data_IF_676793480561
#
_entry.id   IF_676793480561
#
_cell.length_a   1.000
_cell.length_b   1.000
_cell.length_c   1.000
_cell.angle_alpha   90.00
_cell.angle_beta   90.00
_cell.angle_gamma   90.00
#
_symmetry.space_group_name_H-M   'P 1'
#
loop_
_entity.id
_entity.type
_entity.pdbx_description
1 polymer ?
#
# COMPACT_ATOMS: atom_id res chain seq x y z
N UNK A 1 9.96 -23.21 -44.21
CA UNK A 1 9.90 -22.31 -44.51
C UNK A 1 8.78 -22.41 -42.73
N UNK A 2 8.82 -20.99 -41.98
CA UNK A 2 7.82 -20.93 -41.21
C UNK A 2 7.74 -22.09 -39.79
N UNK A 3 8.66 -22.45 -38.43
CA UNK A 3 8.52 -22.71 -37.50
C UNK A 3 8.90 -21.89 -36.38
N UNK A 4 8.83 -20.47 -36.90
CA UNK A 4 9.12 -19.45 -36.05
C UNK A 4 7.49 -19.10 -35.43
N UNK A 5 6.84 -19.73 -34.82
CA UNK A 5 5.61 -19.00 -34.33
C UNK A 5 4.77 -19.60 -33.49
N UNK A 6 5.65 -20.61 -32.48
CA UNK A 6 4.88 -21.38 -31.39
C UNK A 6 5.99 -21.49 -30.14
N UNK A 7 6.43 -20.13 -30.10
CA UNK A 7 7.33 -20.63 -28.68
C UNK A 7 7.22 -18.80 -27.89
N UNK A 8 6.33 -18.08 -27.99
CA UNK A 8 5.79 -16.72 -26.85
C UNK A 8 4.37 -16.78 -26.62
N UNK A 9 3.70 -17.95 -26.04
CA UNK A 9 2.65 -18.35 -25.15
C UNK A 9 3.19 -19.15 -24.12
N UNK A 10 4.53 -19.00 -23.37
CA UNK A 10 3.97 -19.67 -21.86
C UNK A 10 3.51 -18.60 -20.65
N UNK A 11 2.57 -18.52 -21.19
CA UNK A 11 1.14 -18.08 -20.07
C UNK A 11 1.62 -16.92 -19.10
N UNK A 12 1.66 -15.64 -19.26
CA UNK A 12 1.37 -14.22 -19.28
C UNK A 12 0.90 -14.27 -17.89
N UNK A 13 -0.02 -15.16 -17.25
CA UNK A 13 -0.67 -15.76 -16.36
C UNK A 13 0.46 -16.48 -15.02
N UNK A 14 1.48 -16.53 -15.42
CA UNK A 14 2.46 -17.38 -14.28
C UNK A 14 3.07 -16.08 -13.87
N UNK A 15 3.29 -15.06 -14.81
CA UNK A 15 4.06 -13.91 -13.98
C UNK A 15 3.30 -12.72 -12.61
N UNK A 16 1.66 -13.05 -12.83
CA UNK A 16 0.93 -13.02 -11.72
C UNK A 16 0.88 -13.93 -10.42
N UNK A 17 1.65 -14.94 -10.54
CA UNK A 17 2.12 -15.95 -10.23
C UNK A 17 2.96 -16.07 -8.63
N UNK A 18 3.07 -14.61 -8.71
CA UNK A 18 4.27 -14.07 -7.40
C UNK A 18 4.07 -14.73 -6.75
N UNK A 19 4.17 -15.37 -5.92
CA UNK A 19 3.47 -16.13 -4.61
C UNK A 19 3.04 -14.63 -3.73
N UNK A 20 1.97 -14.49 -3.12
CA UNK A 20 1.78 -13.18 -2.27
C UNK A 20 1.64 -13.86 -0.20
N UNK A 21 3.10 -13.27 -0.21
CA UNK A 21 3.06 -13.48 1.54
C UNK A 21 2.40 -12.94 2.13
N UNK A 22 1.24 -12.61 2.79
CA UNK A 22 0.09 -12.19 3.51
C UNK A 22 1.21 -10.92 4.68
N UNK A 23 2.15 -11.75 5.01
CA UNK A 23 2.79 -11.08 5.99
C UNK A 23 3.38 -9.73 5.51
N UNK A 24 4.47 -9.72 3.88
CA UNK A 24 4.56 -8.81 3.40
C UNK A 24 3.51 -7.91 2.86
N UNK A 25 2.67 -8.30 2.38
CA UNK A 25 1.87 -7.21 1.76
C UNK A 25 1.08 -6.26 3.05
N UNK A 26 0.93 -6.76 3.91
CA UNK A 26 0.75 -5.62 4.96
C UNK A 26 1.68 -4.99 5.51
N UNK A 27 2.92 -5.47 5.77
CA UNK A 27 4.00 -4.15 6.31
C UNK A 27 4.41 -3.11 5.16
N UNK A 28 4.58 -3.84 3.87
CA UNK A 28 4.33 -2.91 2.40
C UNK A 28 3.35 -1.93 2.80
N UNK A 29 2.38 -2.23 2.90
CA UNK A 29 0.58 -1.54 2.70
C UNK A 29 0.98 -0.14 4.13
N UNK A 30 1.74 -0.99 5.25
CA UNK A 30 1.72 -0.04 6.25
C UNK A 30 2.92 1.07 5.92
N UNK A 31 4.00 0.48 5.40
CA UNK A 31 4.52 1.53 4.87
C UNK A 31 4.58 2.58 3.60
N UNK A 32 3.53 1.83 3.74
CA UNK A 32 2.98 3.19 2.06
C UNK A 32 2.26 4.36 2.31
N UNK A 33 1.30 3.53 3.34
CA UNK A 33 0.35 4.44 4.20
C UNK A 33 1.11 5.72 4.81
N UNK A 34 2.63 5.03 5.64
CA UNK A 34 3.34 5.97 6.24
C UNK A 34 3.59 7.35 4.91
N UNK A 35 4.43 6.65 4.15
CA UNK A 35 4.70 7.78 2.74
C UNK A 35 3.78 8.87 2.53
N UNK A 36 2.60 7.96 2.34
CA UNK A 36 1.64 8.94 1.93
C UNK A 36 1.24 9.91 3.07
N UNK A 37 1.21 9.76 4.30
CA UNK A 37 0.66 10.34 5.67
C UNK A 37 1.77 11.46 5.64
N UNK A 38 3.09 11.37 5.92
CA UNK A 38 4.28 12.15 5.28
C UNK A 38 4.17 13.01 4.12
N UNK A 39 3.44 12.56 2.94
CA UNK A 39 3.38 13.30 1.79
C UNK A 39 2.25 14.24 2.23
N UNK A 40 1.10 14.16 2.80
CA UNK A 40 0.11 14.85 2.83
C UNK A 40 -0.14 16.05 3.95
N UNK A 41 0.94 15.61 4.78
CA UNK A 41 1.44 16.58 6.13
C UNK A 41 2.31 17.62 5.18
N UNK A 42 2.77 17.24 4.04
CA UNK A 42 4.20 18.02 3.54
C UNK A 42 3.71 18.91 2.47
N UNK A 43 2.26 18.50 2.15
CA UNK A 43 1.28 19.18 1.23
C UNK A 43 0.45 20.34 1.99
N UNK A 44 -0.13 20.03 3.15
CA UNK A 44 -0.73 20.64 4.07
C UNK A 44 0.12 22.39 4.34
N UNK A 45 1.29 21.72 5.05
CA UNK A 45 2.28 23.12 5.23
C UNK A 45 2.74 23.74 4.33
N UNK A 46 2.81 23.01 2.55
CA UNK A 46 2.99 24.29 2.11
C UNK A 46 1.68 24.76 1.00
N UNK A 47 0.51 23.89 0.80
CA UNK A 47 -0.26 25.02 0.51
C UNK A 47 -1.00 26.36 0.97
N UNK A 48 -1.15 27.08 -0.22
CA UNK A 48 -1.05 28.56 0.39
C UNK A 48 -2.55 29.35 -0.13
N UNK A 49 -2.87 28.39 -1.55
CA UNK A 49 -4.09 28.52 -2.46
C UNK A 49 -5.20 28.05 -1.41
N UNK A 50 -6.18 29.10 -1.58
CA UNK A 50 -7.39 28.95 -0.31
C UNK A 50 -8.35 27.95 -0.67
N UNK A 51 -8.32 27.21 -1.71
CA UNK A 51 -9.63 26.53 -2.71
C UNK A 51 -8.80 24.71 -2.56
N UNK A 52 -7.65 24.64 -1.93
CA UNK A 52 -7.46 23.66 -1.78
C UNK A 52 -6.67 23.33 -0.53
N UNK A 53 -7.22 24.40 0.34
CA UNK A 53 -7.04 24.13 2.08
C UNK A 53 -7.90 22.81 2.40
N UNK A 54 -8.92 22.58 1.96
CA UNK A 54 -10.01 22.07 2.44
C UNK A 54 -9.35 20.53 1.74
N UNK A 55 -8.99 20.09 1.06
CA UNK A 55 -8.55 19.18 0.07
C UNK A 55 -7.20 18.54 1.02
N UNK A 56 -6.25 19.63 1.37
CA UNK A 56 -5.14 19.25 2.30
C UNK A 56 -5.39 19.03 3.37
N UNK A 57 -6.58 19.25 4.00
CA UNK A 57 -7.09 19.08 5.46
C UNK A 57 -7.57 17.33 5.45
N UNK A 58 -8.29 17.56 4.35
CA UNK A 58 -8.88 16.04 3.94
C UNK A 58 -8.02 14.79 3.79
N UNK A 59 -7.03 14.83 2.84
CA UNK A 59 -6.33 14.23 2.27
C UNK A 59 -5.36 14.46 3.73
N UNK A 60 -4.81 15.00 4.53
CA UNK A 60 -4.33 14.78 6.06
C UNK A 60 -4.64 13.72 6.94
N UNK A 61 -5.92 14.03 6.97
CA UNK A 61 -6.80 13.17 7.77
C UNK A 61 -6.86 11.92 7.36
N UNK A 62 -7.35 11.36 6.21
CA UNK A 62 -7.51 10.75 5.36
C UNK A 62 -6.40 9.40 5.34
N UNK A 63 -5.18 10.16 5.36
CA UNK A 63 -4.02 9.22 5.07
C UNK A 63 -3.36 8.95 6.70
N UNK A 64 -3.29 9.63 7.69
CA UNK A 64 -3.66 9.31 9.07
C UNK A 64 -4.29 8.13 9.26
N UNK A 65 -5.64 8.09 9.47
CA UNK A 65 -6.54 7.21 9.29
C UNK A 65 -6.55 5.99 8.91
N UNK A 66 -5.74 6.13 7.44
CA UNK A 66 -5.32 4.97 6.76
C UNK A 66 -4.00 4.11 7.26
N UNK A 67 -3.04 4.99 7.94
CA UNK A 67 -2.13 4.69 8.77
C UNK A 67 -2.02 3.72 9.87
N UNK A 68 -2.53 4.51 11.12
CA UNK A 68 -3.56 4.32 11.99
C UNK A 68 -4.16 2.87 11.72
N UNK A 69 -5.23 2.46 11.22
CA UNK A 69 -5.83 1.59 10.81
C UNK A 69 -5.11 0.63 10.17
N UNK A 70 -3.87 0.36 9.84
CA UNK A 70 -3.20 -0.50 9.25
C UNK A 70 -2.03 -1.14 10.49
N UNK A 71 -1.65 -0.15 11.09
CA UNK A 71 -0.79 0.08 12.02
C UNK A 71 -1.17 -0.99 13.19
N UNK A 72 -2.81 -1.11 13.66
CA UNK A 72 -3.72 -1.71 14.35
C UNK A 72 -3.94 -3.28 13.94
N UNK A 73 -4.16 -3.43 12.53
CA UNK A 73 -4.57 -4.75 11.60
C UNK A 73 -2.36 -5.35 12.05
N UNK A 74 -1.88 -4.65 12.10
CA UNK A 74 -0.44 -5.51 11.66
C UNK A 74 -0.33 -6.08 13.36
N UNK A 75 -0.47 -5.20 14.19
CA UNK A 75 -0.47 -5.46 16.04
C UNK A 75 -1.44 -6.72 16.32
N UNK A 76 -2.44 -6.96 15.88
CA UNK A 76 -3.18 -7.65 16.02
C UNK A 76 -3.22 -9.25 15.34
N UNK A 77 -2.31 -8.99 14.56
CA UNK A 77 -1.87 -10.21 13.99
C UNK A 77 -0.68 -10.55 14.94
N UNK A 78 0.27 -9.61 14.43
CA UNK A 78 1.38 -10.09 15.75
C UNK A 78 1.10 -11.13 17.04
N UNK A 79 0.32 -10.39 17.89
CA UNK A 79 -0.39 -10.54 18.70
C UNK A 79 -1.33 -12.06 18.91
N UNK A 80 -2.02 -12.34 18.01
CA UNK A 80 -3.10 -13.22 17.33
C UNK A 80 -1.49 -14.49 17.06
N UNK A 81 -1.04 -14.29 16.59
CA UNK A 81 0.36 -15.45 16.46
C UNK A 81 1.44 -15.74 18.01
N UNK A 82 1.22 -14.74 18.44
CA UNK A 82 1.93 -15.23 20.08
C UNK A 82 1.15 -15.91 20.93
N UNK A 83 -0.62 -15.66 20.78
CA UNK A 83 -1.28 -16.54 21.44
C UNK A 83 -1.68 -18.07 21.02
N UNK A 84 -1.24 -18.54 19.42
CA UNK A 84 -1.07 -19.62 18.99
C UNK A 84 0.08 -20.37 19.17
N UNK A 85 0.81 -20.31 20.26
CA UNK A 85 1.94 -20.78 20.53
C UNK A 85 2.43 -21.24 22.11
#
# INVERSE_FOLDING_TARGET
MVNWLTDQCRSLSDFFRKGKNKYNDDYLALADAHQEWVAARNFFEQVSDPDLVDYAILSLKAAEKRYVYLWKRVREREQAWEEGL
#
